data_IF_390976896079
#
_entry.id   IF_390976896079
#
_cell.length_a   1.000
_cell.length_b   1.000
_cell.length_c   1.000
_cell.angle_alpha   90.00
_cell.angle_beta   90.00
_cell.angle_gamma   90.00
#
_symmetry.space_group_name_H-M   'P 1'
#
loop_
_entity.id
_entity.type
_entity.pdbx_description
1 polymer ?
#
# COMPACT_ATOMS: atom_id res chain seq x y z
N UNK A 1 -26.39 43.37 34.47
CA UNK A 1 -27.45 42.98 34.39
C UNK A 1 -26.73 41.86 33.29
N UNK A 2 -25.45 42.40 32.46
CA UNK A 2 -25.15 41.30 31.44
C UNK A 2 -23.95 40.95 31.81
N UNK A 3 -22.99 40.89 32.88
CA UNK A 3 -22.10 39.82 33.44
C UNK A 3 -22.76 38.39 33.82
N UNK A 4 -23.68 38.03 34.28
CA UNK A 4 -23.99 36.70 34.95
C UNK A 4 -24.07 36.04 33.76
N UNK A 5 -25.22 36.74 32.64
CA UNK A 5 -25.13 36.23 31.46
C UNK A 5 -23.58 35.43 30.82
N UNK A 6 -22.98 35.95 30.79
CA UNK A 6 -21.65 35.75 30.14
C UNK A 6 -20.89 34.22 31.20
N UNK A 7 -21.31 34.64 32.62
CA UNK A 7 -20.29 33.75 33.45
C UNK A 7 -21.43 32.65 33.21
N UNK A 8 -22.47 32.23 33.13
CA UNK A 8 -23.19 31.13 33.09
C UNK A 8 -22.88 30.74 31.79
N UNK A 9 -22.84 31.31 30.52
CA UNK A 9 -21.85 30.76 29.25
C UNK A 9 -20.66 30.00 29.41
N UNK A 10 -19.87 30.86 30.22
CA UNK A 10 -18.43 30.43 29.92
C UNK A 10 -18.30 28.98 30.89
N UNK A 11 -19.15 29.00 32.47
CA UNK A 11 -19.56 27.69 33.25
C UNK A 11 -19.96 26.74 32.23
N UNK A 12 -21.03 27.04 32.02
CA UNK A 12 -21.52 25.48 30.58
C UNK A 12 -20.50 25.21 29.49
N UNK A 13 -19.80 26.42 29.02
CA UNK A 13 -18.79 25.81 28.42
C UNK A 13 -17.78 24.79 28.90
N UNK A 14 -17.42 25.32 30.35
CA UNK A 14 -16.51 24.36 31.08
C UNK A 14 -16.97 23.04 31.18
N UNK A 15 -18.28 22.41 31.77
CA UNK A 15 -18.67 21.62 32.32
C UNK A 15 -18.86 20.93 30.77
N UNK A 16 -19.12 21.33 29.80
CA UNK A 16 -19.35 20.60 28.41
C UNK A 16 -17.54 19.88 27.70
N UNK A 17 -16.63 20.92 28.33
CA UNK A 17 -15.55 20.60 28.02
C UNK A 17 -15.12 19.41 28.63
N UNK A 18 -15.45 19.35 30.47
CA UNK A 18 -14.89 18.27 31.48
C UNK A 18 -15.64 17.07 30.85
N UNK A 19 -16.79 16.99 30.45
CA UNK A 19 -17.90 16.08 30.06
C UNK A 19 -17.02 15.19 29.23
N UNK A 20 -16.89 16.12 28.11
CA UNK A 20 -16.15 15.60 27.06
C UNK A 20 -14.49 14.52 27.28
N UNK A 21 -13.91 15.34 28.11
CA UNK A 21 -12.41 15.08 28.72
C UNK A 21 -12.81 13.35 29.43
N UNK A 22 -13.74 13.88 30.43
CA UNK A 22 -13.95 12.25 31.32
C UNK A 22 -14.44 11.38 30.25
N UNK A 23 -15.55 11.38 29.21
CA UNK A 23 -15.93 10.45 28.42
C UNK A 23 -14.82 9.82 27.44
N UNK A 24 -13.74 10.96 27.16
CA UNK A 24 -12.58 10.38 26.70
C UNK A 24 -11.77 9.12 27.50
N UNK A 25 -11.53 10.21 28.15
CA UNK A 25 -10.79 8.94 29.41
C UNK A 25 -11.42 7.47 29.66
N UNK A 26 -12.66 7.66 29.87
CA UNK A 26 -13.26 6.00 30.09
C UNK A 26 -13.43 5.48 29.14
N UNK A 27 -13.25 6.05 27.51
CA UNK A 27 -13.41 5.04 26.16
C UNK A 27 -11.62 4.88 25.90
N UNK A 28 -10.45 5.39 26.21
CA UNK A 28 -9.31 5.55 26.25
C UNK A 28 -9.16 4.38 27.25
N UNK A 29 -9.57 4.14 28.63
CA UNK A 29 -9.39 3.23 29.31
C UNK A 29 -9.96 1.66 28.74
N UNK A 30 -10.99 1.47 28.06
CA UNK A 30 -11.81 0.40 27.60
C UNK A 30 -11.75 0.01 26.41
N UNK A 31 -10.65 0.42 25.37
CA UNK A 31 -9.64 0.35 24.52
C UNK A 31 -8.87 -0.63 24.46
N UNK A 32 -8.78 -1.65 24.41
CA UNK A 32 -7.22 -2.21 23.82
C UNK A 32 -6.79 -1.71 22.81
N UNK A 33 -5.78 -0.53 22.81
CA UNK A 33 -5.42 -0.28 21.31
C UNK A 33 -4.40 -0.83 20.31
N UNK A 34 -3.46 -1.60 21.12
CA UNK A 34 -2.51 -3.05 20.92
C UNK A 34 -3.47 -3.89 19.91
N UNK A 35 -4.70 -4.11 20.53
CA UNK A 35 -5.72 -5.36 19.86
C UNK A 35 -6.37 -4.39 18.87
N UNK A 36 -6.93 -3.30 18.96
CA UNK A 36 -7.50 -2.79 17.78
C UNK A 36 -6.32 -2.23 16.95
N UNK A 37 -5.51 -2.20 16.76
CA UNK A 37 -4.18 -1.45 15.39
C UNK A 37 -4.17 -3.22 15.22
N UNK A 38 -3.85 -4.73 16.20
CA UNK A 38 -3.38 -6.02 15.21
C UNK A 38 -4.26 -5.98 14.36
N UNK A 39 -5.95 -5.76 14.68
CA UNK A 39 -7.08 -6.45 13.71
C UNK A 39 -6.91 -5.44 12.79
N UNK A 40 -6.58 -4.05 12.89
CA UNK A 40 -6.42 -3.58 11.56
C UNK A 40 -5.39 -3.79 10.67
N UNK A 41 -4.32 -3.95 11.47
CA UNK A 41 -2.84 -4.94 10.58
C UNK A 41 -3.33 -6.05 10.15
N UNK A 42 -4.37 -7.04 10.96
CA UNK A 42 -4.77 -8.39 9.93
C UNK A 42 -5.48 -8.36 9.22
N UNK A 43 -6.49 -7.33 8.82
CA UNK A 43 -7.28 -7.10 7.81
C UNK A 43 -6.65 -6.87 6.62
N UNK A 44 -5.67 -5.56 6.78
CA UNK A 44 -4.65 -5.34 5.97
C UNK A 44 -3.88 -6.29 5.26
N UNK A 45 -3.04 -7.20 6.20
CA UNK A 45 -2.53 -8.13 5.72
C UNK A 45 -3.07 -9.03 4.77
N UNK A 46 -4.83 -9.79 4.98
CA UNK A 46 -5.45 -10.31 4.87
C UNK A 46 -6.00 -9.69 3.47
N UNK A 47 -6.76 -8.44 3.03
CA UNK A 47 -6.70 -7.99 1.60
C UNK A 47 -5.99 -8.09 0.88
N UNK A 48 -7.00 -8.67 -0.37
CA UNK A 48 -6.81 -9.34 -1.83
C UNK A 48 -5.91 -8.26 -2.39
N UNK A 49 -5.77 -6.93 -2.22
CA UNK A 49 -4.41 -6.24 -3.00
C UNK A 49 -3.45 -6.14 -2.34
N UNK A 50 -3.12 -6.03 -1.20
CA UNK A 50 -2.40 -6.44 -0.33
C UNK A 50 -1.88 -7.68 -0.40
N UNK A 51 -1.82 -9.08 -0.48
CA UNK A 51 -1.53 -10.02 -0.92
C UNK A 51 -1.24 -10.03 -2.59
N UNK A 52 -1.73 -9.31 -3.41
CA UNK A 52 -1.33 -9.37 -4.80
C UNK A 52 -0.17 -8.88 -4.60
N UNK A 53 -0.04 -7.45 -4.01
CA UNK A 53 0.77 -6.30 -4.66
C UNK A 53 2.61 -7.32 -3.47
N UNK A 54 2.09 -7.85 -2.25
CA UNK A 54 3.25 -8.35 -1.89
C UNK A 54 3.67 -10.24 -2.62
N UNK A 55 2.99 -10.00 -3.19
CA UNK A 55 2.94 -11.21 -4.64
C UNK A 55 4.22 -10.70 -5.61
N UNK A 56 4.06 -9.62 -6.07
CA UNK A 56 4.46 -8.78 -7.11
C UNK A 56 5.71 -8.40 -6.81
N UNK A 57 6.17 -8.02 -5.34
CA UNK A 57 6.96 -7.70 -5.00
C UNK A 57 8.38 -8.76 -4.43
N UNK A 58 7.84 -9.90 -4.98
CA UNK A 58 8.66 -11.28 -4.43
C UNK A 58 9.40 -11.42 -5.78
N UNK A 59 10.83 -11.42 -5.82
CA UNK A 59 11.75 -11.87 -6.96
C UNK A 59 11.49 -12.83 -7.90
N UNK A 60 11.48 -13.14 -8.64
CA UNK A 60 10.97 -14.12 -9.80
C UNK A 60 11.88 -15.51 -8.96
N UNK A 61 11.14 -15.92 -8.52
CA UNK A 61 11.42 -17.43 -7.85
C UNK A 61 12.46 -18.44 -8.91
N UNK A 62 12.20 -18.31 -10.18
CA UNK A 62 12.68 -18.99 -10.93
C UNK A 62 13.17 -18.49 -12.02
N UNK A 63 14.18 -18.80 -12.79
CA UNK A 63 14.46 -18.20 -14.14
C UNK A 63 13.54 -18.36 -15.31
N UNK A 64 12.46 -19.34 -14.83
CA UNK A 64 11.16 -19.31 -16.18
C UNK A 64 10.16 -18.09 -15.58
N UNK A 65 10.18 -17.85 -14.27
CA UNK A 65 9.08 -16.57 -14.16
C UNK A 65 9.98 -15.36 -14.18
N UNK A 66 10.97 -15.06 -14.31
CA UNK A 66 12.14 -14.37 -15.04
C UNK A 66 11.71 -14.17 -16.28
N UNK A 67 12.15 -14.93 -17.23
CA UNK A 67 11.72 -14.95 -18.51
C UNK A 67 10.84 -15.11 -19.20
N UNK A 68 9.49 -14.87 -18.40
CA UNK A 68 7.77 -14.80 -18.15
C UNK A 68 7.64 -13.57 -18.24
N UNK A 69 8.41 -13.03 -17.54
CA UNK A 69 8.09 -11.21 -17.12
C UNK A 69 9.00 -10.43 -18.34
N UNK A 70 10.11 -10.98 -18.60
CA UNK A 70 10.75 -10.33 -19.78
C UNK A 70 9.85 -10.42 -20.90
N UNK A 71 9.68 -11.72 -21.26
CA UNK A 71 8.80 -11.58 -22.65
C UNK A 71 7.50 -10.51 -22.33
N UNK A 72 7.10 -10.53 -21.46
CA UNK A 72 5.51 -9.65 -21.12
C UNK A 72 5.77 -8.20 -21.50
N UNK A 73 7.06 -7.82 -20.65
CA UNK A 73 7.59 -6.50 -21.10
C UNK A 73 7.89 -6.21 -22.09
N UNK A 74 8.65 -6.60 -23.09
CA UNK A 74 9.35 -7.14 -24.46
C UNK A 74 7.62 -6.74 -25.24
N UNK A 75 6.97 -7.64 -24.83
CA UNK A 75 5.67 -7.55 -25.44
C UNK A 75 4.83 -6.27 -25.72
N UNK A 76 4.71 -5.57 -24.46
CA UNK A 76 3.92 -4.37 -24.20
C UNK A 76 4.88 -2.93 -24.49
N UNK A 77 6.20 -2.80 -24.59
CA UNK A 77 6.95 -1.77 -24.74
C UNK A 77 7.58 -1.92 -25.88
N UNK A 78 7.53 -2.71 -26.82
CA UNK A 78 8.19 -3.36 -28.22
C UNK A 78 7.35 -4.16 -28.87
N UNK A 79 5.89 -4.29 -28.47
CA UNK A 79 5.20 -4.79 -29.52
C UNK A 79 5.87 -5.91 -30.09
N UNK A 80 6.48 -6.61 -29.55
CA UNK A 80 7.32 -8.29 -30.06
C UNK A 80 5.99 -9.29 -29.94
N UNK A 81 6.03 -10.01 -30.97
CA UNK A 81 5.20 -11.19 -31.33
C UNK A 81 5.79 -12.31 -30.11
N UNK A 82 4.76 -12.82 -29.29
CA UNK A 82 5.07 -13.88 -28.36
C UNK A 82 5.63 -15.45 -28.36
N UNK A 83 5.65 -15.69 -30.00
CA UNK A 83 6.29 -16.75 -30.80
C UNK A 83 7.40 -16.60 -30.94
N UNK A 84 8.28 -15.10 -31.14
CA UNK A 84 9.43 -14.87 -31.27
C UNK A 84 10.17 -15.50 -29.80
N UNK A 85 9.68 -15.53 -29.07
CA UNK A 85 10.47 -16.13 -27.70
C UNK A 85 10.34 -17.45 -27.32
N UNK A 86 9.44 -18.28 -28.15
CA UNK A 86 9.29 -20.03 -28.42
C UNK A 86 10.97 -20.55 -28.24
N UNK A 87 11.36 -21.58 -27.46
CA UNK A 87 12.48 -22.06 -27.29
C UNK A 87 13.68 -21.25 -27.13
N UNK A 88 13.60 -20.12 -27.27
CA UNK A 88 14.85 -19.23 -26.11
C UNK A 88 14.72 -19.41 -24.68
N UNK A 89 16.32 -19.30 -24.37
CA UNK A 89 16.23 -19.58 -22.91
C UNK A 89 16.35 -18.04 -22.41
N UNK A 90 16.33 -18.07 -20.98
CA UNK A 90 16.71 -17.01 -20.54
C UNK A 90 17.75 -16.14 -20.94
N UNK A 91 19.13 -16.87 -21.04
CA UNK A 91 20.43 -16.20 -21.29
C UNK A 91 20.47 -15.63 -22.89
N UNK A 92 19.54 -16.05 -23.98
CA UNK A 92 19.12 -15.68 -24.93
C UNK A 92 18.22 -14.36 -25.11
N UNK A 93 17.36 -14.32 -23.61
CA UNK A 93 16.37 -13.16 -23.74
C UNK A 93 16.88 -12.03 -23.01
N UNK A 94 17.52 -11.88 -21.91
CA UNK A 94 17.90 -11.36 -20.72
C UNK A 94 18.84 -10.25 -21.82
N UNK A 95 20.10 -10.35 -23.00
CA UNK A 95 20.30 -9.21 -23.89
C UNK A 95 19.33 -8.33 -24.70
N UNK A 96 18.37 -8.94 -24.66
CA UNK A 96 17.17 -8.40 -25.58
C UNK A 96 16.34 -7.52 -24.94
N UNK A 97 16.19 -8.20 -23.73
CA UNK A 97 15.31 -7.46 -22.10
C UNK A 97 15.89 -5.79 -22.10
N UNK A 98 17.92 -6.02 -21.72
CA UNK A 98 18.44 -5.21 -21.16
C UNK A 98 18.60 -4.21 -22.11
N UNK A 99 18.88 -4.31 -23.49
CA UNK A 99 19.14 -3.51 -24.61
C UNK A 99 17.76 -2.54 -24.76
N UNK A 100 16.02 -2.99 -24.76
CA UNK A 100 15.50 -2.63 -24.55
C UNK A 100 15.23 -1.55 -23.43
N UNK A 101 15.16 -1.84 -22.21
CA UNK A 101 14.96 -1.30 -21.07
C UNK A 101 15.97 -0.04 -21.07
N UNK A 102 17.22 -0.23 -20.91
CA UNK A 102 18.10 0.88 -21.32
C UNK A 102 18.01 1.88 -22.05
N UNK A 103 17.49 1.71 -23.03
CA UNK A 103 17.23 2.22 -24.42
C UNK A 103 16.08 3.28 -23.97
N UNK A 104 14.70 2.44 -22.94
CA UNK A 104 13.87 3.48 -22.65
C UNK A 104 13.88 4.25 -21.46
N UNK A 105 14.96 4.12 -20.71
CA UNK A 105 15.16 4.65 -19.70
C UNK A 105 16.07 5.75 -19.94
N UNK A 106 17.17 5.58 -20.82
CA UNK A 106 17.90 6.75 -21.56
C UNK A 106 16.47 7.75 -22.35
N UNK A 107 15.08 7.66 -22.42
CA UNK A 107 14.76 8.65 -23.00
C UNK A 107 13.69 9.27 -21.87
N UNK A 108 13.81 8.73 -20.59
CA UNK A 108 13.07 9.43 -19.36
C UNK A 108 14.36 10.51 -18.71
#
# INVERSE_FOLDING_TARGET
MINNVRLEVEEESEVSLELLREFEAELNKNIDWDEAIDHVNRKAKEDPAVKRYQALKRKPRTEAQARKNMIVYLKNVADFKMDYFNGMSYDDICPIFEAKFNSNVAFL
#
